data_IF_986683608325
#
_entry.id   IF_986683608325
#
_cell.length_a   1.000
_cell.length_b   1.000
_cell.length_c   1.000
_cell.angle_alpha   90.00
_cell.angle_beta   90.00
_cell.angle_gamma   90.00
#
_symmetry.space_group_name_H-M   'P 1'
#
loop_
_entity.id
_entity.type
_entity.pdbx_description
1 polymer ?
#
# COMPACT_ATOMS: atom_id res chain seq x y z
N UNK A 1 -69.21 -30.86 52.31
CA UNK A 1 -67.60 -30.68 51.48
C UNK A 1 -67.76 -30.94 50.24
N UNK A 2 -67.82 -29.69 49.67
CA UNK A 2 -67.25 -29.56 48.05
C UNK A 2 -66.18 -29.72 47.64
N UNK A 3 -65.54 -30.90 46.66
CA UNK A 3 -64.31 -31.05 46.24
C UNK A 3 -64.31 -29.92 45.05
N UNK A 4 -63.41 -29.09 44.87
CA UNK A 4 -63.04 -28.44 43.82
C UNK A 4 -62.19 -29.07 42.77
N UNK A 5 -62.52 -30.18 41.42
CA UNK A 5 -62.09 -29.83 40.61
C UNK A 5 -61.14 -28.71 39.85
N UNK A 6 -59.67 -28.82 39.94
CA UNK A 6 -59.03 -28.00 39.23
C UNK A 6 -58.40 -28.83 37.88
N UNK A 7 -58.98 -28.32 36.33
CA UNK A 7 -59.03 -28.73 35.20
C UNK A 7 -57.25 -27.80 34.75
N UNK A 8 -56.23 -28.62 34.93
CA UNK A 8 -55.27 -27.39 34.13
C UNK A 8 -55.63 -28.01 32.81
N UNK A 9 -55.96 -27.20 31.84
CA UNK A 9 -55.58 -27.07 30.63
C UNK A 9 -54.00 -26.91 30.23
N UNK A 10 -53.43 -27.51 29.51
CA UNK A 10 -51.53 -27.45 29.05
C UNK A 10 -52.18 -26.77 27.51
N UNK A 11 -52.08 -25.71 27.56
CA UNK A 11 -51.99 -25.18 25.54
C UNK A 11 -50.71 -25.55 25.84
N UNK A 12 -50.51 -26.34 24.63
CA UNK A 12 -49.47 -26.67 24.12
C UNK A 12 -48.77 -25.45 22.68
N UNK A 13 -47.78 -24.80 22.82
CA UNK A 13 -47.69 -23.45 22.15
C UNK A 13 -46.57 -24.62 21.50
N UNK A 14 -47.12 -25.01 20.56
CA UNK A 14 -46.42 -24.97 19.20
C UNK A 14 -45.57 -23.83 18.39
N UNK A 15 -44.56 -23.76 18.83
CA UNK A 15 -43.33 -22.44 18.43
C UNK A 15 -43.13 -23.28 16.95
N UNK A 16 -43.20 -23.12 15.77
CA UNK A 16 -42.86 -23.46 14.66
C UNK A 16 -42.16 -22.41 14.68
N UNK A 17 -40.82 -23.03 15.02
CA UNK A 17 -39.39 -22.80 14.54
C UNK A 17 -39.21 -22.79 12.88
N UNK A 18 -39.71 -22.12 12.45
CA UNK A 18 -39.25 -22.04 10.66
C UNK A 18 -37.76 -21.98 10.77
N UNK A 19 -37.60 -23.19 10.60
CA UNK A 19 -35.73 -23.30 10.08
C UNK A 19 -35.27 -22.44 9.07
N UNK A 20 -34.85 -21.43 8.90
CA UNK A 20 -34.54 -20.63 7.48
C UNK A 20 -33.29 -21.32 7.16
N UNK A 21 -33.70 -21.56 5.64
CA UNK A 21 -33.45 -22.27 5.13
C UNK A 21 -32.18 -21.50 4.74
N UNK A 22 -31.15 -22.36 5.01
CA UNK A 22 -29.31 -22.23 5.27
C UNK A 22 -29.42 -21.63 3.51
N UNK A 23 -29.55 -20.69 3.45
CA UNK A 23 -28.92 -19.88 2.02
C UNK A 23 -27.36 -20.53 1.64
N UNK A 24 -27.81 -21.36 0.41
CA UNK A 24 -27.16 -22.32 0.14
C UNK A 24 -25.80 -20.48 -0.41
N UNK A 25 -25.08 -20.75 0.21
CA UNK A 25 -24.03 -19.47 -0.35
C UNK A 25 -23.41 -20.18 -1.70
N UNK A 26 -23.30 -19.38 -2.79
CA UNK A 26 -22.75 -19.70 -3.79
C UNK A 26 -21.17 -19.79 -3.48
N UNK A 27 -20.60 -21.27 -3.82
CA UNK A 27 -19.03 -21.41 -4.17
C UNK A 27 -18.68 -19.71 -4.77
N UNK A 28 -17.93 -19.03 -4.71
CA UNK A 28 -17.62 -17.79 -5.05
C UNK A 28 -16.40 -17.66 -5.96
N UNK A 29 -15.62 -18.63 -5.76
CA UNK A 29 -14.86 -19.23 -7.30
C UNK A 29 -15.43 -19.56 -8.21
N UNK A 30 -17.07 -20.29 -8.38
CA UNK A 30 -17.68 -20.48 -9.57
C UNK A 30 -18.77 -19.56 -9.99
N UNK A 31 -19.34 -18.76 -8.47
CA UNK A 31 -20.53 -17.77 -8.94
C UNK A 31 -19.95 -16.57 -10.23
N UNK A 32 -21.13 -16.15 -10.33
CA UNK A 32 -21.26 -15.47 -11.32
C UNK A 32 -21.51 -13.71 -10.46
N UNK A 33 -20.52 -12.26 -11.12
CA UNK A 33 -20.94 -11.36 -10.65
C UNK A 33 -22.48 -11.06 -9.46
N UNK A 34 -23.21 -11.13 -10.06
CA UNK A 34 -24.59 -10.84 -9.79
C UNK A 34 -25.50 -11.47 -8.59
N UNK A 35 -24.51 -12.88 -8.53
CA UNK A 35 -24.54 -13.78 -7.30
C UNK A 35 -24.01 -13.25 -6.23
N UNK A 36 -22.51 -12.94 -6.32
CA UNK A 36 -21.79 -12.01 -5.48
C UNK A 36 -22.35 -11.02 -4.90
N UNK A 37 -22.41 -10.06 -5.72
CA UNK A 37 -23.42 -9.29 -5.23
C UNK A 37 -24.45 -9.26 -4.78
N UNK A 38 -25.63 -10.25 -4.88
CA UNK A 38 -26.71 -10.68 -3.83
C UNK A 38 -26.12 -10.71 -2.61
N UNK A 39 -25.08 -11.65 -2.47
CA UNK A 39 -24.70 -11.97 -1.51
C UNK A 39 -24.10 -10.87 -0.32
N UNK A 40 -23.67 -10.27 -1.54
CA UNK A 40 -22.65 -8.91 0.04
C UNK A 40 -23.50 -7.91 -0.06
N UNK A 41 -25.16 -7.95 -0.65
CA UNK A 41 -25.66 -7.19 -0.16
C UNK A 41 -26.25 -6.91 1.16
N UNK A 42 -25.86 -5.84 1.95
CA UNK A 42 -26.17 -5.51 3.51
C UNK A 42 -24.82 -6.04 4.85
N UNK A 43 -24.08 -6.50 4.10
CA UNK A 43 -22.82 -6.84 5.27
C UNK A 43 -22.13 -5.50 5.50
N UNK A 44 -21.11 -6.18 6.44
CA UNK A 44 -19.70 -5.36 6.47
C UNK A 44 -18.67 -5.60 6.28
N UNK A 45 -17.64 -4.92 5.98
CA UNK A 45 -16.50 -5.24 5.25
C UNK A 45 -15.30 -4.60 6.22
N UNK A 46 -14.73 -4.95 7.00
CA UNK A 46 -13.38 -4.83 7.74
C UNK A 46 -12.35 -4.56 7.12
N UNK A 47 -11.83 -3.80 6.73
CA UNK A 47 -10.65 -3.37 6.42
C UNK A 47 -9.74 -2.84 7.12
N UNK A 48 -8.46 -3.52 6.72
CA UNK A 48 -7.41 -3.36 7.10
C UNK A 48 -5.92 -2.59 6.56
N UNK A 49 -6.31 -1.62 6.74
CA UNK A 49 -4.99 -0.81 5.90
C UNK A 49 -4.31 0.39 7.22
N UNK A 50 -3.26 0.96 6.20
CA UNK A 50 -2.26 2.06 6.66
C UNK A 50 -2.91 3.05 6.81
N UNK A 51 -3.13 3.94 7.69
CA UNK A 51 -4.21 5.38 7.98
C UNK A 51 -3.32 6.42 8.47
N UNK A 52 -1.68 6.61 8.20
CA UNK A 52 -0.68 7.65 8.22
C UNK A 52 -1.06 8.67 7.74
N UNK A 53 -2.29 8.89 6.83
CA UNK A 53 -1.79 9.89 5.50
C UNK A 53 -3.36 10.61 5.69
N UNK A 54 -3.80 11.70 6.03
CA UNK A 54 -4.87 12.20 6.29
C UNK A 54 -6.09 12.25 4.75
N UNK A 55 -5.23 12.68 3.32
CA UNK A 55 -6.14 12.29 2.37
C UNK A 55 -6.25 10.78 2.11
N UNK A 56 -5.53 9.71 2.46
CA UNK A 56 -5.82 8.11 2.50
C UNK A 56 -7.03 8.24 2.91
N UNK A 57 -6.77 8.45 4.37
CA UNK A 57 -8.32 8.24 5.11
C UNK A 57 -9.25 8.91 4.52
N UNK A 58 -9.24 9.75 3.95
CA UNK A 58 -10.35 10.87 3.80
C UNK A 58 -11.14 10.24 2.57
N UNK A 59 -10.45 9.77 1.13
CA UNK A 59 -10.35 9.02 0.37
C UNK A 59 -11.48 7.90 0.39
N UNK A 60 -11.01 7.20 1.27
CA UNK A 60 -11.58 5.93 2.11
C UNK A 60 -12.94 6.17 2.60
N UNK A 61 -12.72 6.93 3.78
CA UNK A 61 -14.04 7.52 4.77
C UNK A 61 -15.27 8.13 4.23
N UNK A 62 -14.55 8.89 3.08
CA UNK A 62 -15.73 10.25 2.67
C UNK A 62 -16.13 10.20 1.16
N UNK A 63 -15.07 9.18 0.30
CA UNK A 63 -15.63 9.06 -0.96
C UNK A 63 -16.05 7.33 -0.96
N UNK A 64 -15.26 6.38 -1.00
CA UNK A 64 -15.29 5.19 -0.99
C UNK A 64 -16.35 4.41 0.03
N UNK A 65 -16.13 4.41 1.52
CA UNK A 65 -17.35 4.08 2.01
C UNK A 65 -19.03 4.59 1.69
N UNK A 66 -18.89 5.87 1.85
CA UNK A 66 -20.65 5.99 1.14
C UNK A 66 -20.96 5.51 -0.20
N UNK A 67 -20.12 5.61 -1.03
CA UNK A 67 -20.51 5.30 -2.37
C UNK A 67 -20.93 3.50 -2.21
N UNK A 68 -20.03 2.55 -1.66
CA UNK A 68 -20.12 1.35 -1.36
C UNK A 68 -21.61 0.94 -0.51
N UNK A 69 -21.34 1.69 0.58
CA UNK A 69 -22.85 2.02 0.80
C UNK A 69 -24.28 2.23 0.37
N UNK A 70 -23.94 3.68 -0.75
CA UNK A 70 -25.44 3.70 -1.65
C UNK A 70 -25.67 2.68 -2.41
N UNK A 71 -24.25 2.14 -3.54
CA UNK A 71 -24.81 1.39 -4.39
C UNK A 71 -24.91 0.17 -3.87
N UNK A 72 -24.56 -0.56 -2.96
CA UNK A 72 -24.26 -2.16 -2.54
C UNK A 72 -25.21 -2.59 -1.07
N UNK A 73 -25.69 -1.25 -0.80
CA UNK A 73 -25.67 -1.18 1.32
C UNK A 73 -24.93 -2.28 1.69
N UNK A 74 -23.37 -2.13 1.27
CA UNK A 74 -22.28 -2.50 2.00
C UNK A 74 -21.72 -1.65 3.25
N UNK A 75 -21.39 -1.88 4.43
CA UNK A 75 -20.68 -0.64 5.44
C UNK A 75 -19.54 -1.27 5.61
N UNK A 76 -18.43 -0.25 5.00
CA UNK A 76 -16.91 0.36 5.35
C UNK A 76 -16.36 0.55 6.30
N UNK A 77 -15.99 -0.58 7.42
CA UNK A 77 -15.20 -0.28 8.39
C UNK A 77 -13.34 -0.20 8.48
N UNK A 78 -13.44 0.83 8.97
CA UNK A 78 -11.48 1.14 8.74
C UNK A 78 -10.56 0.65 10.06
N UNK A 79 -9.75 -0.34 10.25
CA UNK A 79 -8.71 -0.34 11.22
C UNK A 79 -7.80 -0.47 10.58
N UNK A 80 -6.79 0.40 11.71
CA UNK A 80 -5.48 0.59 11.46
C UNK A 80 -4.28 -0.69 11.57
N UNK A 81 -3.90 -0.95 10.54
CA UNK A 81 -2.45 -2.19 10.25
C UNK A 81 -1.80 -2.25 8.58
N UNK A 82 -0.86 -3.18 9.04
CA UNK A 82 -0.24 -2.90 7.75
C UNK A 82 0.99 -3.99 8.16
N UNK A 83 1.65 -5.05 6.92
CA UNK A 83 3.06 -5.80 7.38
C UNK A 83 2.78 -6.65 7.91
N UNK A 84 3.89 -6.99 9.04
CA UNK A 84 3.90 -7.76 10.14
C UNK A 84 2.43 -8.21 10.66
N UNK A 85 1.70 -6.65 11.27
CA UNK A 85 0.50 -6.65 12.01
C UNK A 85 -0.30 -7.83 11.50
N UNK A 86 -0.30 -7.62 10.18
CA UNK A 86 -1.34 -7.90 9.73
C UNK A 86 -1.17 -9.75 9.33
N UNK A 87 0.05 -9.90 8.91
CA UNK A 87 0.51 -11.54 9.16
C UNK A 87 0.42 -12.00 9.98
N UNK A 88 0.38 -11.84 11.22
CA UNK A 88 0.78 -12.15 12.57
C UNK A 88 -0.69 -12.58 13.31
N UNK A 89 -1.47 -11.74 12.81
CA UNK A 89 -2.71 -11.45 12.98
C UNK A 89 -3.66 -12.63 12.68
N UNK A 90 -3.57 -12.84 10.99
CA UNK A 90 -4.24 -13.78 10.26
C UNK A 90 -3.69 -15.14 10.64
N UNK A 91 -1.77 -15.52 10.92
CA UNK A 91 -1.10 -16.79 11.12
C UNK A 91 -2.14 -17.34 12.85
N UNK A 92 -2.69 -16.15 13.74
CA UNK A 92 -2.93 -16.93 14.84
C UNK A 92 -4.61 -16.79 14.87
N UNK A 93 -5.38 -16.51 14.41
CA UNK A 93 -6.71 -16.59 13.78
C UNK A 93 -6.39 -17.98 12.97
N UNK A 94 -6.13 -18.21 11.82
CA UNK A 94 -5.30 -19.80 10.94
C UNK A 94 -5.66 -20.55 12.61
N UNK A 95 -4.32 -20.42 13.44
CA UNK A 95 -4.03 -21.71 13.91
C UNK A 95 -5.12 -21.74 15.19
N UNK A 96 -5.58 -20.93 15.29
CA UNK A 96 -6.76 -21.14 16.69
C UNK A 96 -7.83 -21.33 15.62
N UNK A 97 -8.14 -22.14 14.38
CA UNK A 97 -9.59 -22.01 13.44
C UNK A 97 -10.49 -21.04 13.93
N UNK A 98 -10.14 -20.09 13.73
CA UNK A 98 -11.31 -18.49 14.01
C UNK A 98 -11.38 -18.02 12.74
N UNK A 99 -12.51 -17.47 12.10
CA UNK A 99 -12.94 -16.53 11.59
C UNK A 99 -12.01 -15.41 11.21
N UNK A 100 -11.81 -14.84 10.52
CA UNK A 100 -11.22 -13.32 10.72
C UNK A 100 -11.81 -12.26 10.62
N UNK A 101 -11.12 -11.50 11.81
CA UNK A 101 -11.78 -9.86 12.17
C UNK A 101 -11.51 -9.11 11.13
N UNK A 102 -10.58 -9.79 10.29
CA UNK A 102 -10.54 -8.73 8.73
C UNK A 102 -10.97 -9.25 7.86
N UNK A 103 -11.94 -8.57 6.60
CA UNK A 103 -12.09 -9.50 5.18
C UNK A 103 -11.61 -8.90 3.86
N UNK A 104 -11.11 -7.88 4.06
CA UNK A 104 -9.86 -7.07 3.07
C UNK A 104 -8.54 -6.38 3.60
N UNK A 105 -7.68 -6.37 3.13
CA UNK A 105 -6.36 -5.74 3.59
C UNK A 105 -5.63 -5.03 1.99
N UNK A 106 -5.20 -3.97 2.70
CA UNK A 106 -3.79 -3.35 1.72
C UNK A 106 -2.77 -3.62 2.88
N UNK A 107 -1.70 -4.43 1.18
CA UNK A 107 -0.48 -5.19 1.08
C UNK A 107 -0.07 -4.63 0.46
N UNK A 108 1.50 -4.90 0.50
CA UNK A 108 2.67 -4.37 0.06
C UNK A 108 3.65 -6.23 -0.48
N UNK A 109 4.31 -6.38 -1.03
CA UNK A 109 4.85 -7.64 -1.52
C UNK A 109 5.58 -8.13 -0.52
N UNK A 110 6.28 -7.90 1.27
CA UNK A 110 6.62 -8.76 1.44
C UNK A 110 5.56 -8.87 2.43
N UNK A 111 4.69 -8.35 2.84
CA UNK A 111 3.46 -9.01 2.97
C UNK A 111 2.42 -10.13 2.63
N UNK A 112 2.13 -9.84 1.03
CA UNK A 112 2.06 -10.56 0.41
C UNK A 112 2.62 -12.12 0.44
N UNK A 113 3.74 -11.66 -0.20
CA UNK A 113 4.63 -12.92 0.34
C UNK A 113 5.01 -13.72 1.58
N UNK A 114 4.66 -13.21 2.44
CA UNK A 114 4.33 -13.90 3.86
C UNK A 114 3.54 -14.29 4.05
N UNK A 115 2.08 -13.85 3.72
CA UNK A 115 0.43 -14.50 3.73
C UNK A 115 0.80 -15.53 2.68
N UNK A 116 1.23 -15.42 1.36
CA UNK A 116 1.27 -16.63 0.21
C UNK A 116 2.02 -18.09 1.30
N UNK A 117 3.17 -17.82 2.13
CA UNK A 117 3.60 -18.99 2.67
C UNK A 117 2.97 -19.56 4.05
N UNK A 118 1.75 -18.80 4.44
CA UNK A 118 0.94 -19.31 5.51
C UNK A 118 -0.17 -19.63 4.82
N UNK A 119 -0.88 -19.56 3.57
CA UNK A 119 -1.98 -19.72 2.70
C UNK A 119 -3.35 -18.77 3.33
N UNK A 120 -2.68 -17.68 3.93
CA UNK A 120 -3.71 -16.42 4.68
C UNK A 120 -4.31 -15.42 3.40
N UNK A 121 -4.33 -15.57 2.26
CA UNK A 121 -5.16 -14.96 1.06
C UNK A 121 -6.53 -16.27 0.49
N UNK A 122 -7.53 -15.27 0.03
CA UNK A 122 -8.26 -15.80 -0.44
C UNK A 122 -8.26 -15.90 -1.82
N UNK A 123 -8.24 -16.40 -2.98
CA UNK A 123 -7.75 -16.24 -4.12
C UNK A 123 -7.58 -17.76 -5.07
N UNK A 124 -7.37 -17.34 -6.47
CA UNK A 124 -7.49 -16.35 -7.33
C UNK A 124 -9.09 -15.82 -7.49
N UNK A 125 -9.19 -14.22 -7.01
CA UNK A 125 -10.56 -13.67 -7.27
C UNK A 125 -10.34 -12.39 -8.02
N UNK A 126 -9.36 -11.72 -8.67
CA UNK A 126 -8.98 -10.76 -9.61
C UNK A 126 -10.16 -10.83 -10.82
N UNK A 127 -9.54 -11.67 -11.59
CA UNK A 127 -10.37 -12.23 -12.99
C UNK A 127 -11.87 -12.55 -12.78
N UNK A 128 -12.23 -12.22 -11.91
CA UNK A 128 -14.00 -12.53 -11.78
C UNK A 128 -14.71 -11.04 -11.34
N UNK A 129 -13.29 -9.67 -10.94
CA UNK A 129 -13.70 -8.40 -10.96
C UNK A 129 -14.47 -8.12 -12.14
N UNK A 130 -15.89 -7.29 -12.41
CA UNK A 130 -16.33 -6.62 -13.89
C UNK A 130 -14.56 -5.59 -14.19
N UNK A 131 -14.46 -4.97 -13.33
CA UNK A 131 -13.32 -3.91 -13.30
C UNK A 131 -11.85 -4.29 -14.07
N UNK A 132 -11.13 -5.52 -13.48
CA UNK A 132 -10.01 -6.43 -13.74
C UNK A 132 -9.93 -5.77 -15.37
N UNK A 133 -10.71 -6.12 -15.92
CA UNK A 133 -10.52 -5.84 -17.58
C UNK A 133 -10.09 -4.75 -17.92
N UNK A 134 -9.86 -4.09 -17.05
CA UNK A 134 -9.36 -2.17 -17.03
C UNK A 134 -7.78 -2.10 -16.52
N UNK A 135 -6.82 -3.49 -16.06
CA UNK A 135 -5.67 -3.36 -15.28
C UNK A 135 -5.29 -3.81 -16.49
N UNK A 136 -3.87 -3.45 -16.80
CA UNK A 136 -2.60 -4.03 -17.23
C UNK A 136 -1.95 -4.98 -16.67
N UNK A 137 -2.14 -6.29 -16.29
CA UNK A 137 -1.59 -7.02 -15.60
C UNK A 137 -0.36 -7.69 -16.04
N UNK A 138 -0.19 -7.30 -17.26
CA UNK A 138 1.25 -7.64 -18.68
C UNK A 138 2.38 -6.65 -18.04
N UNK A 139 1.72 -5.56 -17.45
CA UNK A 139 2.73 -4.14 -16.86
C UNK A 139 3.34 -4.79 -15.81
N UNK A 140 5.05 -5.34 -16.09
CA UNK A 140 5.59 -5.61 -14.63
C UNK A 140 5.42 -5.22 -13.20
N UNK A 141 4.85 -3.69 -13.36
CA UNK A 141 4.99 -2.72 -12.32
C UNK A 141 3.77 -2.59 -11.54
N UNK A 142 2.41 -3.62 -12.48
CA UNK A 142 1.44 -3.51 -11.93
C UNK A 142 0.78 -5.30 -11.61
N UNK A 143 1.39 -6.31 -12.58
CA UNK A 143 1.00 -7.45 -12.28
C UNK A 143 2.09 -8.70 -11.51
N UNK A 144 3.07 -7.77 -10.76
CA UNK A 144 3.77 -8.03 -10.18
C UNK A 144 3.97 -7.37 -9.02
N UNK A 145 4.49 -7.92 -7.63
CA UNK A 145 4.11 -7.37 -6.52
C UNK A 145 5.64 -7.48 -6.05
N UNK A 146 6.53 -6.58 -5.94
CA UNK A 146 8.19 -7.30 -5.35
C UNK A 146 8.67 -8.27 -6.58
N UNK A 147 8.03 -8.16 -7.44
CA UNK A 147 8.57 -9.44 -8.52
C UNK A 147 8.09 -10.68 -8.02
N UNK A 148 7.50 -10.73 -7.24
CA UNK A 148 6.28 -12.05 -7.47
C UNK A 148 4.82 -11.83 -8.18
N UNK A 149 4.81 -12.94 -9.25
CA UNK A 149 3.28 -12.38 -9.96
C UNK A 149 2.05 -13.02 -8.69
N UNK A 150 1.41 -11.70 -9.04
CA UNK A 150 -0.03 -11.83 -8.24
C UNK A 150 -0.86 -12.75 -8.40
N UNK A 151 -1.14 -12.92 -10.24
CA UNK A 151 -1.78 -14.52 -10.06
C UNK A 151 -3.05 -14.52 -9.43
N UNK A 152 -3.57 -12.76 -9.87
CA UNK A 152 -5.20 -12.90 -9.12
C UNK A 152 -5.42 -13.21 -7.76
N UNK A 153 -4.79 -13.31 -6.68
CA UNK A 153 -4.38 -13.24 -5.11
C UNK A 153 -4.82 -12.07 -4.25
N UNK A 154 -4.49 -10.91 -5.12
CA UNK A 154 -4.53 -9.49 -4.77
C UNK A 154 -4.82 -8.42 -5.77
N UNK A 155 -5.60 -7.34 -5.65
CA UNK A 155 -5.86 -6.67 -7.12
C UNK A 155 -4.92 -5.52 -6.65
N UNK A 156 -4.31 -4.76 -7.68
CA UNK A 156 -3.46 -4.13 -7.48
C UNK A 156 -4.50 -2.72 -8.03
N UNK A 157 -4.40 -1.47 -6.80
CA UNK A 157 -5.42 -0.04 -6.93
C UNK A 157 -4.46 0.86 -7.17
N UNK A 158 -3.08 1.30 -6.96
CA UNK A 158 -2.62 2.34 -7.37
C UNK A 158 -1.44 2.15 -7.22
N UNK A 159 -0.73 2.86 -7.98
CA UNK A 159 0.97 3.02 -8.32
C UNK A 159 1.63 4.21 -8.65
N UNK A 160 3.06 4.19 -7.81
CA UNK A 160 3.45 5.26 -7.47
C UNK A 160 4.46 4.85 -7.77
N UNK A 161 5.30 6.20 -7.35
CA UNK A 161 7.07 6.05 -7.24
C UNK A 161 7.86 7.06 -6.27
N UNK A 162 8.54 7.27 -5.80
CA UNK A 162 9.34 7.56 -4.64
C UNK A 162 9.92 8.88 -5.32
N UNK A 163 9.75 9.66 -4.59
CA UNK A 163 10.76 11.01 -4.56
C UNK A 163 11.45 11.61 -3.09
N UNK A 164 12.36 12.05 -3.77
CA UNK A 164 12.93 13.05 -2.56
C UNK A 164 12.59 14.18 -3.14
N UNK A 165 12.22 14.53 -1.85
CA UNK A 165 11.27 16.20 -1.35
C UNK A 165 12.37 17.25 -0.86
N UNK A 166 12.71 18.34 -1.27
CA UNK A 166 13.64 19.28 -0.48
C UNK A 166 12.94 21.01 -0.93
N UNK A 167 13.21 21.88 -0.61
CA UNK A 167 12.96 23.46 -0.26
C UNK A 167 13.88 23.86 -1.09
N UNK A 168 13.36 24.56 -2.12
CA UNK A 168 14.03 24.64 -3.67
C UNK A 168 14.39 26.74 -3.13
N UNK A 169 14.29 27.04 -2.22
CA UNK A 169 15.09 28.43 -1.87
C UNK A 169 16.31 27.92 -0.85
N UNK A 170 16.67 26.77 -0.22
CA UNK A 170 17.60 25.82 0.54
C UNK A 170 18.30 25.77 0.04
N UNK A 171 17.81 24.27 -1.51
CA UNK A 171 18.66 23.92 -2.27
C UNK A 171 18.49 24.18 -3.56
N UNK A 172 20.00 24.99 -3.78
CA UNK A 172 19.45 25.13 -5.47
C UNK A 172 20.38 23.79 -6.35
N UNK A 173 21.72 23.43 -5.48
CA UNK A 173 21.81 21.96 -6.10
C UNK A 173 21.65 20.67 -5.70
N UNK A 174 20.84 20.02 -6.72
CA UNK A 174 20.25 18.74 -6.09
C UNK A 174 21.15 17.50 -6.19
N UNK A 175 21.70 16.44 -5.01
CA UNK A 175 22.46 15.23 -5.34
C UNK A 175 21.82 14.19 -6.45
N UNK A 176 22.26 13.87 -7.55
CA UNK A 176 21.90 13.32 -8.32
C UNK A 176 22.56 11.40 -8.29
N UNK A 177 23.48 11.85 -7.84
CA UNK A 177 24.47 10.03 -7.91
C UNK A 177 24.89 10.17 -6.07
N UNK A 178 24.86 8.93 -5.88
CA UNK A 178 25.15 8.13 -4.32
C UNK A 178 26.71 9.19 -3.92
N UNK A 179 27.14 9.39 -4.59
CA UNK A 179 28.42 10.45 -4.46
C UNK A 179 28.34 12.04 -3.67
N UNK A 180 27.33 12.37 -5.21
CA UNK A 180 26.70 13.93 -4.47
C UNK A 180 25.75 13.61 -3.31
N UNK A 181 25.29 12.76 -2.84
CA UNK A 181 24.65 12.51 -1.54
C UNK A 181 25.17 12.76 -0.44
N UNK A 182 26.34 12.04 -0.59
CA UNK A 182 27.49 11.94 0.56
C UNK A 182 27.86 13.19 0.45
N UNK A 183 28.35 14.08 -0.42
CA UNK A 183 28.96 15.33 -0.20
C UNK A 183 28.31 16.37 -0.02
N UNK A 184 26.57 15.77 -0.16
CA UNK A 184 25.75 17.18 -0.02
C UNK A 184 25.41 16.45 1.41
N UNK A 185 25.14 15.66 2.38
CA UNK A 185 25.27 15.50 4.04
C UNK A 185 26.56 15.85 4.84
N UNK A 186 27.94 15.90 3.83
CA UNK A 186 29.11 16.35 4.62
C UNK A 186 28.62 17.75 4.13
N UNK A 187 27.96 18.73 3.58
CA UNK A 187 28.07 20.25 3.63
C UNK A 187 26.92 20.70 4.31
N UNK A 188 25.83 19.70 4.36
CA UNK A 188 24.70 20.27 5.29
C UNK A 188 24.78 18.65 6.52
N UNK A 189 25.28 18.62 7.77
CA UNK A 189 25.61 17.92 8.83
C UNK A 189 23.93 17.79 9.32
N UNK A 190 23.59 17.33 9.43
CA UNK A 190 21.97 16.43 10.28
C UNK A 190 21.07 17.14 9.55
N UNK A 191 21.22 17.28 8.45
CA UNK A 191 20.13 18.22 7.31
C UNK A 191 19.61 17.13 6.36
N UNK A 192 19.80 15.43 6.52
CA UNK A 192 19.12 14.44 5.95
C UNK A 192 19.03 12.91 6.59
N UNK A 193 17.96 12.33 6.55
CA UNK A 193 17.87 10.87 7.09
C UNK A 193 17.27 10.23 6.04
N UNK A 194 16.73 9.05 6.53
CA UNK A 194 15.93 8.63 6.56
C UNK A 194 15.19 7.01 7.51
N UNK A 195 14.09 7.07 7.29
CA UNK A 195 13.11 6.21 8.31
C UNK A 195 14.04 4.83 8.36
N UNK A 196 13.56 3.97 9.45
CA UNK A 196 13.59 2.55 9.76
C UNK A 196 12.47 2.14 9.16
N UNK A 197 11.70 2.28 8.57
CA UNK A 197 10.46 1.38 7.99
C UNK A 197 10.49 1.37 6.75
N UNK A 198 9.63 1.59 5.91
CA UNK A 198 8.91 1.10 5.01
C UNK A 198 9.41 2.03 4.02
N UNK A 199 9.54 3.10 3.88
CA UNK A 199 10.28 4.20 3.02
C UNK A 199 11.83 4.24 3.22
N UNK A 200 12.31 4.07 4.29
CA UNK A 200 13.68 4.04 4.29
C UNK A 200 14.47 3.11 3.65
N UNK A 201 13.49 1.84 3.56
CA UNK A 201 13.67 0.24 2.90
C UNK A 201 13.58 0.56 1.69
N UNK A 202 12.59 1.05 1.12
CA UNK A 202 12.74 1.24 -0.43
C UNK A 202 13.67 2.49 -1.17
N UNK A 203 13.80 3.69 0.00
CA UNK A 203 14.81 4.40 -0.71
C UNK A 203 16.67 3.53 -0.31
N UNK A 204 16.58 2.41 0.28
CA UNK A 204 17.94 1.69 0.53
C UNK A 204 17.84 0.49 -0.72
N UNK A 205 16.58 -0.16 -1.20
CA UNK A 205 16.95 -0.99 -2.26
C UNK A 205 17.25 -0.05 -3.68
N UNK A 206 16.70 1.13 -3.87
CA UNK A 206 17.25 2.09 -5.26
C UNK A 206 18.76 1.91 -4.57
N UNK A 207 19.27 2.44 -3.95
CA UNK A 207 20.21 2.38 -3.18
C UNK A 207 21.54 1.19 -3.86
N UNK A 208 20.81 -0.21 -3.00
CA UNK A 208 21.46 -1.25 -3.37
C UNK A 208 21.34 -1.79 -5.25
N UNK A 209 20.34 -1.26 -5.79
CA UNK A 209 20.19 -1.31 -7.13
C UNK A 209 21.28 -0.61 -8.15
N UNK A 210 21.40 0.84 -7.38
CA UNK A 210 22.39 1.75 -7.86
C UNK A 210 23.73 1.12 -7.77
N UNK A 211 23.94 0.26 -6.33
CA UNK A 211 25.17 -0.22 -6.51
C UNK A 211 25.60 -1.78 -6.87
N UNK A 212 24.36 -2.23 -7.64
CA UNK A 212 24.53 -3.48 -8.32
C UNK A 212 25.32 -2.91 -9.60
N UNK A 213 25.22 -1.97 -10.18
CA UNK A 213 25.13 -1.50 -11.26
C UNK A 213 23.86 -1.54 -12.46
N UNK A 214 22.44 -1.65 -11.21
CA UNK A 214 21.37 -1.61 -12.23
C UNK A 214 20.48 -2.37 -11.88
N UNK A 215 19.19 -2.53 -12.45
CA UNK A 215 18.05 -3.14 -11.69
C UNK A 215 18.10 -4.72 -12.20
N UNK A 216 19.09 -4.82 -13.85
CA UNK A 216 18.69 -6.07 -14.25
C UNK A 216 19.56 -7.02 -13.41
N UNK A 217 20.52 -6.41 -12.71
CA UNK A 217 21.77 -7.55 -11.73
C UNK A 217 20.97 -7.76 -10.48
N UNK A 218 20.01 -6.98 -10.25
CA UNK A 218 19.19 -7.98 -9.24
C UNK A 218 17.51 -8.39 -9.27
N UNK A 219 17.73 -8.56 -10.59
CA UNK A 219 16.38 -8.75 -11.22
C UNK A 219 15.74 -10.51 -10.92
N UNK A 220 14.64 -10.90 -10.54
CA UNK A 220 14.21 -12.42 -10.45
C UNK A 220 14.52 -12.50 -8.94
N UNK A 221 14.11 -13.50 -9.03
CA UNK A 221 14.37 -14.77 -7.49
C UNK A 221 15.46 -14.24 -6.44
N UNK A 222 15.06 -13.89 -5.26
CA UNK A 222 16.40 -13.87 -4.20
C UNK A 222 17.62 -14.45 -4.67
N UNK A 223 18.93 -13.62 -4.65
CA UNK A 223 20.05 -14.48 -4.72
C UNK A 223 20.60 -13.91 -3.52
N UNK A 224 21.07 -14.71 -2.82
CA UNK A 224 21.79 -14.62 -1.68
C UNK A 224 23.57 -14.05 -1.67
N UNK A 225 24.14 -14.83 -3.04
CA UNK A 225 25.56 -14.65 -3.16
C UNK A 225 25.41 -13.12 -3.70
N UNK A 226 24.36 -12.18 -4.58
CA UNK A 226 24.62 -11.37 -5.02
C UNK A 226 24.09 -10.36 -3.71
N UNK A 227 23.13 -10.42 -3.45
CA UNK A 227 22.75 -9.85 -1.79
C UNK A 227 24.15 -9.80 -0.68
N UNK A 228 24.80 -10.48 -0.70
CA UNK A 228 26.20 -10.62 0.53
C UNK A 228 26.86 -9.26 -0.58
N UNK A 229 27.28 -9.49 -1.58
CA UNK A 229 28.63 -9.02 -2.16
C UNK A 229 27.73 -7.12 -2.41
N UNK A 230 26.51 -6.78 -2.81
CA UNK A 230 26.05 -5.51 -2.67
C UNK A 230 25.60 -4.75 -1.12
N UNK A 231 25.49 -5.69 -0.33
CA UNK A 231 24.71 -4.98 0.92
C UNK A 231 26.12 -4.87 1.52
N UNK A 232 26.96 -5.33 1.23
CA UNK A 232 28.21 -4.97 2.25
C UNK A 232 28.40 -3.87 1.38
N UNK A 233 28.78 -3.64 0.63
CA UNK A 233 28.97 -2.03 -0.25
C UNK A 233 27.80 -1.17 0.09
N UNK A 234 26.90 -1.82 0.21
CA UNK A 234 25.69 -0.57 1.06
C UNK A 234 25.79 0.18 2.24
N UNK A 235 26.40 -1.09 3.30
CA UNK A 235 26.51 -1.10 4.29
C UNK A 235 27.99 0.16 4.50
N UNK A 236 28.88 -0.04 4.03
CA UNK A 236 30.35 0.89 3.97
C UNK A 236 29.75 1.95 3.55
N UNK A 237 28.84 2.33 2.76
CA UNK A 237 28.22 3.36 1.75
C UNK A 237 27.44 3.91 3.39
N UNK A 238 26.85 3.29 3.77
CA UNK A 238 26.03 4.24 4.76
C UNK A 238 26.68 4.95 6.07
N UNK A 239 27.95 3.67 5.89
CA UNK A 239 28.67 4.09 7.29
C UNK A 239 29.59 4.86 7.33
N UNK A 240 29.87 5.94 6.21
CA UNK A 240 30.74 6.80 5.60
C UNK A 240 29.40 8.11 5.64
N UNK A 241 28.21 7.72 5.44
CA UNK A 241 27.30 8.47 5.06
C UNK A 241 26.69 9.11 6.78
N UNK A 242 26.57 8.13 7.45
CA UNK A 242 26.19 8.16 8.71
C UNK A 242 26.32 9.45 9.62
N UNK A 243 27.57 9.19 10.14
CA UNK A 243 28.43 10.69 10.75
C UNK A 243 27.25 11.79 10.52
N UNK A 244 26.65 11.88 9.47
CA UNK A 244 26.49 13.29 9.07
C UNK A 244 24.78 13.18 8.91
N UNK A 245 24.12 12.31 8.57
CA UNK A 245 22.76 12.08 9.14
C UNK A 245 21.75 12.64 10.21
N UNK A 246 21.47 13.48 10.48
CA UNK A 246 20.63 13.64 11.54
C UNK A 246 20.65 12.48 12.92
N UNK A 247 20.72 13.83 14.09
CA UNK A 247 21.34 12.82 15.09
C UNK A 247 22.75 12.06 14.97
N UNK A 248 23.15 12.63 13.81
CA UNK A 248 25.13 11.74 14.10
C UNK A 248 24.56 10.21 13.82
N UNK A 249 23.08 9.75 12.76
CA UNK A 249 22.73 8.36 12.89
C UNK A 249 22.31 7.83 14.14
N UNK A 250 22.06 8.00 15.13
CA UNK A 250 22.41 7.15 16.16
C UNK A 250 20.81 7.05 16.33
N UNK A 251 19.78 7.83 15.66
CA UNK A 251 18.60 7.82 16.26
C UNK A 251 17.78 7.92 14.52
N UNK A 252 17.19 7.04 13.98
CA UNK A 252 16.66 7.37 12.94
C UNK A 252 14.83 7.42 13.25
N UNK A 253 14.55 8.42 12.33
CA UNK A 253 12.78 8.63 12.14
C UNK A 253 12.42 7.34 12.21
N UNK A 254 11.24 6.69 12.95
CA UNK A 254 10.02 5.53 13.14
C UNK A 254 9.23 5.14 11.92
N UNK A 255 9.08 6.60 10.91
CA UNK A 255 8.23 6.71 10.11
C UNK A 255 8.36 7.57 8.93
N UNK A 256 7.58 7.73 8.15
CA UNK A 256 7.83 8.84 6.78
C UNK A 256 6.83 10.09 7.35
N UNK A 257 5.63 10.11 8.20
CA UNK A 257 5.01 11.35 8.77
C UNK A 257 6.10 12.12 9.62
N UNK A 258 6.83 10.79 10.91
CA UNK A 258 8.01 11.44 11.55
C UNK A 258 8.95 12.38 10.58
N UNK A 259 9.57 12.10 9.35
CA UNK A 259 10.30 12.51 8.61
C UNK A 259 10.15 14.00 7.87
N UNK A 260 8.61 13.91 7.43
CA UNK A 260 7.81 15.12 7.16
C UNK A 260 7.86 16.48 8.09
N UNK A 261 7.26 15.89 8.86
CA UNK A 261 7.32 17.02 10.76
C UNK A 261 9.08 17.58 10.67
N UNK A 262 10.03 16.69 10.57
CA UNK A 262 11.26 17.28 10.42
C UNK A 262 11.74 18.24 9.08
N UNK A 263 11.40 17.25 8.54
CA UNK A 263 11.22 18.26 7.02
C UNK A 263 10.43 19.88 7.31
N UNK A 264 9.39 19.74 7.94
CA UNK A 264 8.63 20.75 7.83
C UNK A 264 8.74 22.04 9.14
N UNK A 265 9.33 21.79 9.85
CA UNK A 265 10.15 22.44 11.43
C UNK A 265 11.58 22.95 10.76
N UNK A 266 12.07 22.42 9.31
CA UNK A 266 13.34 23.27 8.86
C UNK A 266 14.64 22.01 9.75
N UNK A 267 14.59 21.45 10.40
CA UNK A 267 15.59 20.02 11.38
C UNK A 267 15.89 19.56 9.83
N UNK A 268 15.26 19.16 8.32
CA UNK A 268 16.13 18.44 7.42
C UNK A 268 15.86 19.32 6.32
N UNK A 269 16.58 19.42 5.27
CA UNK A 269 16.58 19.86 4.04
C UNK A 269 16.10 19.39 3.12
N UNK A 270 15.99 18.14 3.28
CA UNK A 270 15.20 16.62 2.20
C UNK A 270 14.47 16.28 3.06
N UNK A 271 13.64 15.61 2.58
CA UNK A 271 12.40 14.65 2.67
C UNK A 271 12.76 13.51 1.64
N UNK A 272 11.67 12.44 2.23
CA UNK A 272 10.94 11.38 0.93
C UNK A 272 9.75 11.15 0.65
N UNK A 273 9.72 10.35 0.23
CA UNK A 273 7.67 9.86 0.05
C UNK A 273 8.08 8.91 -1.00
N UNK A 274 7.27 7.43 -0.65
CA UNK A 274 6.70 5.79 -1.83
C UNK A 274 5.89 7.10 -2.67
N UNK A 275 5.24 8.22 -2.18
CA UNK A 275 3.51 8.66 -2.84
C UNK A 275 4.26 9.79 -3.93
N UNK A 276 4.65 9.81 -5.27
CA UNK A 276 5.43 11.23 -6.24
C UNK A 276 4.40 12.21 -6.12
N UNK A 277 3.04 12.50 -6.16
CA UNK A 277 2.24 13.20 -5.42
C UNK A 277 2.23 14.03 -3.71
N UNK A 278 3.40 13.18 -3.10
CA UNK A 278 3.24 13.71 -1.53
C UNK A 278 3.26 15.31 -1.37
N UNK A 279 4.03 15.80 -2.27
CA UNK A 279 4.69 17.24 -1.65
C UNK A 279 3.63 18.30 -2.02
N UNK A 280 2.73 17.98 -3.20
CA UNK A 280 1.12 18.83 -3.14
C UNK A 280 0.63 18.31 -2.38
N UNK A 281 0.66 17.38 -1.48
CA UNK A 281 -0.52 17.13 -0.68
C UNK A 281 -0.24 17.83 0.71
N UNK A 282 0.86 17.69 0.90
CA UNK A 282 1.57 17.98 2.27
C UNK A 282 1.42 19.78 2.14
N UNK A 283 2.15 20.09 1.09
CA UNK A 283 1.30 21.81 1.11
C UNK A 283 0.23 22.31 1.00
N UNK A 284 -0.72 21.47 0.22
CA UNK A 284 -1.96 21.66 0.43
C UNK A 284 -2.37 21.33 2.03
N UNK A 285 -2.30 20.71 2.88
CA UNK A 285 -2.54 20.72 3.96
C UNK A 285 -1.59 21.65 4.65
N UNK A 286 -0.93 22.44 4.76
CA UNK A 286 -0.11 23.74 5.30
C UNK A 286 0.88 23.25 5.75
N UNK A 287 1.56 21.62 5.83
CA UNK A 287 2.55 21.31 6.21
C UNK A 287 3.60 21.73 5.63
N UNK A 288 3.94 21.74 4.27
CA UNK A 288 5.21 21.66 3.53
C UNK A 288 5.27 23.61 2.99
N UNK A 289 6.98 24.13 3.01
CA UNK A 289 6.49 25.47 2.63
C UNK A 289 6.19 25.53 1.25
N UNK A 290 5.64 26.39 0.80
CA UNK A 290 5.12 26.47 -1.02
C UNK A 290 6.17 26.61 -1.55
N UNK A 291 7.75 26.45 -1.16
CA UNK A 291 8.53 26.08 -1.51
C UNK A 291 9.31 24.93 -1.78
N UNK A 292 8.82 23.40 -1.55
CA UNK A 292 8.98 22.41 -1.47
C UNK A 292 8.71 21.82 -2.90
N UNK A 293 9.21 21.14 -3.91
CA UNK A 293 9.59 20.31 -4.84
C UNK A 293 9.63 19.35 -4.48
N UNK A 294 9.71 18.28 -5.10
CA UNK A 294 9.95 16.93 -5.45
C UNK A 294 10.80 16.56 -6.65
N UNK A 295 12.19 15.52 -7.07
CA UNK A 295 12.41 15.06 -7.81
C UNK A 295 12.79 13.77 -7.81
N UNK A 296 13.77 13.40 -8.67
CA UNK A 296 13.61 11.67 -9.07
C UNK A 296 15.21 11.67 -9.36
N UNK A 297 16.76 11.49 -7.95
CA UNK A 297 17.94 11.73 -8.34
C UNK A 297 18.12 10.27 -9.87
N UNK A 298 19.37 10.28 -10.76
CA UNK A 298 19.69 9.96 -11.85
C UNK A 298 20.28 8.59 -11.70
N UNK A 299 20.66 8.28 -10.52
CA UNK A 299 20.32 7.04 -10.07
C UNK A 299 19.43 5.93 -9.70
N UNK A 300 17.77 6.70 -10.14
CA UNK A 300 16.39 5.85 -9.69
C UNK A 300 16.27 5.91 -8.74
N UNK A 301 14.50 5.76 -8.35
CA UNK A 301 13.75 5.16 -7.21
C UNK A 301 13.01 4.65 -7.53
N UNK A 302 12.40 3.56 -6.73
CA UNK A 302 11.58 2.39 -6.86
C UNK A 302 10.12 2.90 -7.02
N UNK A 303 9.66 2.33 -8.23
CA UNK A 303 8.10 2.62 -8.81
C UNK A 303 7.44 1.29 -8.09
N UNK A 304 6.43 1.11 -7.81
CA UNK A 304 5.85 0.46 -7.02
C UNK A 304 4.01 0.15 -7.02
N UNK A 305 3.47 -1.01 -6.89
CA UNK A 305 1.78 -0.74 -6.76
C UNK A 305 1.82 -0.99 -5.36
N UNK A 306 0.43 -0.79 -4.76
CA UNK A 306 0.04 -1.00 -3.90
C UNK A 306 -0.98 -2.15 -4.05
N UNK A 307 -2.03 -3.13 -3.32
CA UNK A 307 -2.88 -3.64 -3.56
C UNK A 307 -3.79 -4.18 -2.26
N UNK A 308 -4.61 -4.58 -2.94
CA UNK A 308 -5.69 -4.86 -1.84
C UNK A 308 -6.09 -6.23 -2.12
N UNK A 309 -5.79 -7.36 -0.83
CA UNK A 309 -6.00 -8.50 -0.63
C UNK A 309 -7.34 -8.89 0.18
N UNK A 310 -8.23 -10.45 0.01
CA UNK A 310 -8.66 -10.88 1.24
C UNK A 310 -8.33 -12.00 1.86
N UNK A 311 -8.70 -11.76 3.03
CA UNK A 311 -7.94 -12.89 4.20
C UNK A 311 -8.57 -14.31 3.45
N UNK A 312 -8.14 -15.43 3.53
CA UNK A 312 -8.50 -16.67 3.34
C UNK A 312 -9.68 -16.97 4.56
N UNK A 313 -9.51 -16.39 5.80
CA UNK A 313 -10.71 -17.15 7.03
C UNK A 313 -11.53 -16.11 7.09
N UNK A 314 -11.84 -14.82 6.32
CA UNK A 314 -12.55 -13.56 5.99
C UNK A 314 -14.02 -14.45 6.12
N UNK A 315 -14.98 -13.38 6.35
CA UNK A 315 -16.54 -13.86 7.04
C UNK A 315 -17.08 -13.52 5.84
N UNK A 316 -17.13 -12.24 5.32
CA UNK A 316 -17.67 -11.56 4.26
C UNK A 316 -16.72 -11.45 2.70
N UNK A 317 -16.02 -12.52 2.45
CA UNK A 317 -15.50 -12.60 1.17
C UNK A 317 -16.39 -11.94 -0.15
N UNK A 318 -17.41 -12.27 -0.17
CA UNK A 318 -18.21 -11.41 -1.11
C UNK A 318 -18.18 -9.88 -1.27
N UNK A 319 -18.57 -9.50 -0.08
CA UNK A 319 -18.64 -8.21 -0.14
C UNK A 319 -17.65 -7.54 0.10
N UNK A 320 -15.97 -8.04 0.28
CA UNK A 320 -14.93 -7.53 -0.15
C UNK A 320 -14.13 -7.32 -1.66
N UNK A 321 -14.88 -8.51 -2.22
CA UNK A 321 -14.67 -8.22 -3.92
C UNK A 321 -15.79 -7.62 -4.20
N UNK A 322 -16.77 -6.88 -4.03
CA UNK A 322 -17.80 -5.84 -3.99
C UNK A 322 -16.80 -4.48 -3.73
N UNK A 323 -16.13 -4.37 -2.99
CA UNK A 323 -15.52 -3.05 -2.64
C UNK A 323 -14.23 -3.08 -3.27
N UNK A 324 -13.82 -3.62 -3.37
CA UNK A 324 -12.47 -4.00 -4.48
C UNK A 324 -12.64 -3.85 -5.53
N UNK A 325 -13.83 -4.11 -6.42
CA UNK A 325 -13.82 -4.11 -7.81
C UNK A 325 -14.51 -2.43 -8.02
N UNK A 326 -15.47 -1.76 -6.89
CA UNK A 326 -15.43 -0.44 -6.89
C UNK A 326 -14.45 0.14 -6.56
N UNK A 327 -13.32 0.16 -5.77
CA UNK A 327 -12.27 0.63 -5.87
C UNK A 327 -11.00 0.78 -6.97
N UNK A 328 -11.18 -0.18 -7.81
CA UNK A 328 -10.54 -0.32 -8.74
C UNK A 328 -11.35 0.01 -10.03
N UNK A 329 -12.48 0.54 -9.86
CA UNK A 329 -13.08 1.15 -10.98
C UNK A 329 -12.90 2.14 -11.59
N UNK A 330 -13.29 2.67 -13.11
CA UNK A 330 -12.30 3.86 -14.09
C UNK A 330 -13.22 5.13 -12.69
N UNK A 331 -14.12 5.52 -12.24
CA UNK A 331 -14.69 6.36 -11.06
C UNK A 331 -14.10 6.39 -10.03
N UNK A 332 -13.62 5.25 -9.44
CA UNK A 332 -12.80 5.97 -8.53
C UNK A 332 -11.11 5.65 -8.61
N UNK A 333 -10.74 5.45 -9.35
CA UNK A 333 -9.87 5.47 -9.86
C UNK A 333 -9.36 6.91 -10.66
N UNK A 334 -10.32 7.62 -11.00
CA UNK A 334 -10.66 9.10 -11.46
C UNK A 334 -10.52 10.02 -10.18
N UNK A 335 -11.58 9.51 -9.42
CA UNK A 335 -11.27 10.07 -8.37
C UNK A 335 -9.74 10.23 -7.38
N UNK A 336 -9.36 9.19 -7.05
CA UNK A 336 -7.88 9.04 -6.16
C UNK A 336 -6.86 9.57 -6.71
N UNK A 337 -6.97 9.63 -8.37
CA UNK A 337 -5.60 10.85 -9.12
C UNK A 337 -6.04 11.91 -9.42
N UNK A 338 -7.09 12.38 -8.28
CA UNK A 338 -6.73 13.96 -8.56
C UNK A 338 -6.30 14.54 -7.75
N UNK A 339 -5.35 15.32 -7.76
CA UNK A 339 -4.54 15.76 -6.69
C UNK A 339 -4.74 16.83 -5.56
N UNK A 340 -6.21 16.96 -5.06
CA UNK A 340 -7.18 17.60 -4.43
C UNK A 340 -7.45 16.39 -3.51
N UNK A 341 -7.67 15.21 -3.96
CA UNK A 341 -8.06 14.62 -3.24
C UNK A 341 -7.24 13.58 -2.95
N UNK A 342 -6.28 13.29 -3.51
CA UNK A 342 -4.50 12.05 -2.94
C UNK A 342 -3.95 12.33 -3.73
N UNK A 343 -4.12 12.13 -5.40
CA UNK A 343 -3.05 12.29 -6.59
C UNK A 343 -2.23 11.07 -6.46
N UNK A 344 -2.74 9.99 -6.09
CA UNK A 344 -2.12 8.72 -6.28
C UNK A 344 -2.35 8.25 -7.82
N UNK A 345 -1.58 7.75 -8.49
CA UNK A 345 -1.48 6.64 -9.35
C UNK A 345 -2.68 5.75 -10.36
N UNK A 346 -3.09 5.89 -10.75
CA UNK A 346 -3.75 5.09 -11.38
C UNK A 346 -3.21 2.90 -11.94
N UNK A 347 -3.73 2.63 -11.61
CA UNK A 347 -3.60 0.83 -12.43
C UNK A 347 -3.89 0.71 -13.40
N UNK A 348 -4.97 1.81 -13.97
CA UNK A 348 -5.39 1.27 -15.50
C UNK A 348 -4.79 1.62 -16.71
N UNK A 349 -4.92 0.56 -17.42
CA UNK A 349 -4.52 0.71 -18.91
C UNK A 349 -5.64 1.89 -19.46
N UNK A 350 -5.39 3.12 -19.80
CA UNK A 350 -5.72 4.12 -20.33
C UNK A 350 -6.48 4.02 -21.63
N UNK A 351 -5.79 3.11 -22.52
CA UNK A 351 -6.29 2.54 -23.32
C UNK A 351 -7.38 1.86 -23.95
N UNK A 352 -8.21 0.91 -22.88
CA UNK A 352 -8.48 0.31 -22.10
C UNK A 352 -10.39 1.03 -22.11
N UNK A 353 -9.96 2.56 -21.63
CA UNK A 353 -11.26 2.92 -21.30
C UNK A 353 -11.75 3.31 -22.10
N UNK A 354 -13.20 4.03 -22.23
CA UNK A 354 -13.66 4.76 -23.21
C UNK A 354 -13.12 6.25 -23.57
N UNK A 355 -13.70 6.92 -24.59
CA UNK A 355 -13.56 7.99 -25.55
C UNK A 355 -13.51 9.08 -23.94
N UNK A 356 -15.09 9.15 -23.70
CA UNK A 356 -15.18 9.86 -22.61
C UNK A 356 -14.21 9.70 -20.69
N UNK A 357 -14.10 8.94 -20.65
CA UNK A 357 -13.25 8.27 -19.38
C UNK A 357 -11.67 9.23 -20.02
N UNK A 358 -11.44 8.58 -20.81
CA UNK A 358 -9.76 9.17 -21.15
C UNK A 358 -10.22 10.87 -21.18
N UNK A 359 -10.84 11.09 -21.77
CA UNK A 359 -11.02 12.73 -21.51
C UNK A 359 -11.30 13.45 -20.01
N UNK A 360 -11.72 12.63 -19.35
CA UNK A 360 -11.87 13.05 -17.70
C UNK A 360 -10.73 12.49 -16.73
N UNK A 361 -10.01 11.57 -17.46
CA UNK A 361 -8.37 11.32 -16.83
C UNK A 361 -7.44 12.44 -17.68
N UNK A 362 -8.03 12.83 -19.13
CA UNK A 362 -6.75 14.32 -19.42
C UNK A 362 -7.23 15.62 -18.52
N UNK A 363 -8.54 15.27 -18.55
CA UNK A 363 -8.96 16.95 -17.33
C UNK A 363 -8.55 17.12 -15.62
N UNK A 364 -8.08 15.93 -15.54
CA UNK A 364 -7.39 15.82 -14.12
C UNK A 364 -6.54 17.07 -13.84
N UNK A 365 -6.17 18.05 -12.86
CA UNK A 365 -5.90 19.36 -12.70
C UNK A 365 -4.02 18.79 -12.24
N UNK A 366 -3.15 19.60 -12.69
CA UNK A 366 -2.12 19.28 -13.29
C UNK A 366 -1.43 19.51 -11.80
N UNK A 367 -0.29 18.42 -11.44
CA UNK A 367 0.90 18.68 -10.00
C UNK A 367 1.25 20.11 -10.62
N UNK A 368 1.48 20.70 -8.82
CA UNK A 368 2.10 22.43 -9.30
C UNK A 368 3.47 22.04 -8.80
N UNK A 369 3.50 21.33 -7.79
CA UNK A 369 5.14 20.86 -6.84
C UNK A 369 5.63 19.76 -7.30
N UNK A 370 5.27 18.54 -7.28
CA UNK A 370 5.28 17.68 -7.79
C UNK A 370 5.96 17.44 -9.21
N UNK A 371 6.64 17.02 -9.78
CA UNK A 371 6.97 16.32 -11.25
C UNK A 371 6.07 15.74 -11.77
N UNK A 372 5.93 15.82 -13.07
CA UNK A 372 4.97 15.15 -14.14
C UNK A 372 5.23 13.68 -13.71
N UNK A 373 4.33 12.44 -13.89
CA UNK A 373 4.95 11.30 -14.01
C UNK A 373 5.72 11.11 -15.39
N UNK A 374 5.36 11.25 -16.52
CA UNK A 374 6.09 10.95 -17.54
C UNK A 374 7.55 11.84 -17.57
N UNK A 375 7.71 12.09 -16.72
CA UNK A 375 9.09 13.05 -16.55
C UNK A 375 10.49 12.03 -15.43
N UNK A 376 9.70 11.82 -14.56
CA UNK A 376 10.38 10.78 -13.91
C UNK A 376 10.16 9.38 -14.11
N UNK A 377 9.30 8.67 -15.01
CA UNK A 377 8.98 7.48 -15.47
C UNK A 377 10.56 6.50 -16.17
N UNK A 378 10.99 7.32 -17.00
CA UNK A 378 12.53 6.85 -17.23
C UNK A 378 13.17 6.42 -15.82
N UNK A 379 12.85 7.11 -15.15
CA UNK A 379 14.00 6.64 -13.62
C UNK A 379 13.25 5.72 -12.75
N UNK A 380 12.13 5.03 -13.24
CA UNK A 380 11.89 4.07 -12.40
C UNK A 380 12.66 2.98 -12.06
N UNK A 381 13.01 2.54 -11.27
CA UNK A 381 13.49 0.84 -11.00
C UNK A 381 12.49 0.34 -10.11
N UNK A 382 12.31 -1.05 -10.87
CA UNK A 382 11.60 -2.15 -10.63
C UNK A 382 11.90 -2.26 -8.61
N UNK A 383 10.87 -3.06 -8.39
CA UNK A 383 10.60 -3.26 -6.82
C UNK A 383 11.67 -4.82 -7.14
N UNK A 384 12.65 -5.09 -5.69
CA UNK A 384 13.35 -6.10 -6.10
C UNK A 384 12.51 -7.28 -5.11
N UNK A 385 12.90 -8.39 -5.04
CA UNK A 385 12.22 -9.70 -4.77
C UNK A 385 12.13 -9.33 -3.30
N UNK A 386 10.64 -9.85 -2.32
CA UNK A 386 10.08 -9.77 -1.24
C UNK A 386 11.93 -9.74 -0.13
N UNK A 387 12.47 -11.26 -0.45
CA UNK A 387 13.43 -11.60 0.85
C UNK A 387 14.78 -9.99 0.62
N UNK A 388 14.65 -9.46 -0.38
CA UNK A 388 15.77 -8.47 -0.07
C UNK A 388 15.15 -7.42 0.55
N UNK A 389 13.94 -6.85 0.81
CA UNK A 389 13.46 -5.82 1.66
C UNK A 389 13.54 -5.97 2.99
N UNK A 390 13.12 -7.69 3.17
CA UNK A 390 13.18 -8.57 4.38
C UNK A 390 14.71 -8.35 5.39
N UNK A 391 15.46 -8.78 4.17
CA UNK A 391 17.34 -8.79 4.57
C UNK A 391 17.67 -7.70 4.77
N UNK A 392 17.02 -6.42 4.05
CA UNK A 392 17.41 -5.36 4.40
C UNK A 392 17.58 -4.57 5.89
N UNK A 393 15.96 -4.68 6.46
CA UNK A 393 15.20 -4.21 7.15
C UNK A 393 16.12 -5.09 8.45
N UNK A 394 16.42 -6.61 8.50
CA UNK A 394 17.52 -7.10 9.39
C UNK A 394 18.85 -6.13 9.47
N UNK A 395 19.45 -6.59 8.36
CA UNK A 395 20.99 -6.28 8.73
C UNK A 395 21.12 -4.63 8.57
N UNK A 396 20.01 -3.97 8.13
CA UNK A 396 20.04 -2.29 8.47
C UNK A 396 20.34 -1.81 10.01
N UNK A 397 19.46 -2.43 11.20
CA UNK A 397 18.50 -2.58 12.29
C UNK A 397 20.34 -3.14 12.84
N UNK A 398 20.51 -4.74 12.50
CA UNK A 398 22.18 -4.93 12.74
C UNK A 398 23.46 -4.21 12.50
N UNK A 399 23.80 -3.87 11.35
CA UNK A 399 24.45 -3.37 10.61
C UNK A 399 25.06 -1.71 11.03
N UNK A 400 23.49 -0.89 11.27
CA UNK A 400 23.41 0.47 10.92
C UNK A 400 23.16 1.31 12.48
N UNK A 401 21.54 0.41 12.99
CA UNK A 401 21.62 1.33 14.04
C UNK A 401 21.72 0.14 15.10
N UNK A 402 22.31 -0.57 15.41
CA UNK A 402 22.69 -1.37 16.53
C UNK A 402 24.61 -1.50 16.62
N UNK A 403 24.91 -1.30 15.05
CA UNK A 403 26.27 -0.98 15.03
C UNK A 403 26.94 0.50 15.66
N UNK A 404 27.88 -0.39 16.58
CA UNK A 404 29.05 0.38 17.21
C UNK A 404 30.56 -0.21 16.71
#
# INVERSE_FOLDING_TARGET
MKKLIITITCLILLASCKKEKEKNHPDLKTANWSDIEEVAQGKTVNFMMWNGDPKINAYITDYVAPAVKQSHDINLEVAAGQGNAIVQLLMTEKQAGKESNIDMMWINGETFYQLKQIDGLYGPFVDQLPNAKYIDLENPFIGRDFQEPINGMEAPWGNVQMTLIYDSEKLKKLPQSRDELLAFAKANPQKFTLDNHFTGMTFLKALLVDIAGGQEVLKGDFNERKYRKYSAQLWDYLNDLKPYLWKNGEVFPENVAQMHQLFATGELLMTMSNNDAEVDNKINEGLFPETARAYVPEFGTIQNSHYLGIAENAVDKAAAMVVINFMISPNAQLEKQDPRVWGDGTVLNKEALSVEMKKQFENIPSRKYAPQRKNIQEKAVMELAPEYMIRLSEDFRKNIINGN
#
